data_IF_887175891716
#
_entry.id   IF_887175891716
#
_cell.length_a   1.000
_cell.length_b   1.000
_cell.length_c   1.000
_cell.angle_alpha   90.00
_cell.angle_beta   90.00
_cell.angle_gamma   90.00
#
_symmetry.space_group_name_H-M   'P 1'
#
loop_
_entity.id
_entity.type
_entity.pdbx_description
1 polymer ?
#
# COMPACT_ATOMS: atom_id res chain seq x y z
N UNK A 1 23.11 3.49 11.86
CA UNK A 1 21.85 3.87 11.52
C UNK A 1 21.07 2.53 10.82
N UNK A 2 20.03 2.05 12.10
CA UNK A 2 19.19 0.82 11.43
C UNK A 2 18.31 0.88 9.87
N UNK A 3 18.50 0.13 8.98
CA UNK A 3 17.98 0.02 8.17
C UNK A 3 16.74 -0.78 8.07
N UNK A 4 16.61 -1.56 8.93
CA UNK A 4 15.13 -1.92 9.09
C UNK A 4 14.23 -0.89 9.85
N UNK A 5 14.59 -0.22 10.23
CA UNK A 5 13.81 1.06 11.11
C UNK A 5 12.87 2.04 10.14
N UNK A 6 13.88 2.51 8.71
CA UNK A 6 13.28 2.95 7.61
C UNK A 6 12.84 2.35 6.44
N UNK A 7 12.81 1.56 6.00
CA UNK A 7 11.90 0.50 5.49
C UNK A 7 10.41 0.48 5.97
N UNK A 8 10.69 -0.09 7.34
CA UNK A 8 9.10 -0.31 8.09
C UNK A 8 8.52 0.91 8.14
N UNK A 9 9.36 2.77 8.55
CA UNK A 9 8.10 3.60 7.69
C UNK A 9 7.75 4.12 7.08
N UNK A 10 8.32 4.03 5.53
CA UNK A 10 8.04 3.96 4.64
C UNK A 10 6.49 3.35 4.20
N UNK A 11 6.43 1.96 4.92
CA UNK A 11 5.77 0.76 4.49
C UNK A 11 4.46 1.43 5.55
N UNK A 12 4.58 1.72 6.43
CA UNK A 12 3.63 2.31 7.80
C UNK A 12 2.98 3.81 6.95
N UNK A 13 3.97 4.64 6.27
CA UNK A 13 3.77 5.75 5.82
C UNK A 13 2.18 5.40 4.48
N UNK A 14 3.06 4.53 3.78
CA UNK A 14 2.00 3.79 2.46
C UNK A 14 0.61 3.30 3.03
N UNK A 15 1.12 2.32 4.10
CA UNK A 15 -0.44 2.00 4.87
C UNK A 15 -1.27 3.00 5.08
N UNK A 16 -0.77 3.74 5.90
CA UNK A 16 -1.74 4.75 6.35
C UNK A 16 -2.36 6.04 5.19
N UNK A 17 -1.71 6.54 4.27
CA UNK A 17 -2.10 6.83 3.33
C UNK A 17 -3.21 6.59 2.81
N UNK A 18 -3.45 5.03 2.72
CA UNK A 18 -4.40 3.97 1.78
C UNK A 18 -5.37 4.23 2.32
N UNK A 19 -5.84 4.61 3.57
CA UNK A 19 -7.49 5.50 4.26
C UNK A 19 -7.96 6.25 3.84
N UNK A 20 -6.83 7.49 3.32
CA UNK A 20 -7.71 8.82 2.21
C UNK A 20 -7.98 8.83 0.83
N UNK A 21 -6.97 7.56 0.37
CA UNK A 21 -7.05 7.35 -1.09
C UNK A 21 -6.25 5.99 -1.06
N UNK A 22 -7.41 5.05 -1.35
CA UNK A 22 -7.11 3.52 -1.37
C UNK A 22 -7.18 3.41 -2.33
N UNK A 23 -7.21 3.91 -3.52
CA UNK A 23 -6.65 3.82 -5.39
C UNK A 23 -5.09 4.97 -5.32
N UNK A 24 -4.42 4.89 -4.83
CA UNK A 24 -3.71 6.11 -5.27
C UNK A 24 -2.78 6.11 -6.48
N UNK A 25 -2.03 7.18 -7.03
CA UNK A 25 -1.95 7.15 -8.75
C UNK A 25 -0.80 5.78 -8.96
N UNK A 26 -0.62 5.13 -9.50
CA UNK A 26 0.46 3.83 -9.81
C UNK A 26 0.29 2.29 -9.32
N UNK A 27 -0.70 2.62 -8.23
CA UNK A 27 -1.81 1.24 -7.69
C UNK A 27 -1.88 0.23 -8.83
N UNK A 28 -1.70 -0.62 -8.90
CA UNK A 28 -2.07 -1.96 -9.63
C UNK A 28 -3.55 -2.76 -9.19
N UNK A 29 -4.34 -3.14 -9.92
CA UNK A 29 -5.53 -3.56 -9.78
C UNK A 29 -5.08 -5.16 -9.58
N UNK A 30 -4.92 -6.16 -9.50
CA UNK A 30 -4.38 -7.44 -8.95
C UNK A 30 -5.71 -8.46 -9.37
N UNK A 31 -7.13 -8.19 -8.79
CA UNK A 31 -8.00 -9.12 -8.86
C UNK A 31 -9.62 -8.07 -8.52
N UNK A 32 -10.34 -8.85 -8.23
CA UNK A 32 -11.91 -7.77 -8.29
C UNK A 32 -11.58 -6.96 -6.86
N UNK A 33 -11.10 -7.21 -6.08
CA UNK A 33 -11.43 -6.55 -4.70
C UNK A 33 -9.80 -6.15 -4.51
N UNK A 34 -8.81 -7.06 -4.63
CA UNK A 34 -7.47 -7.09 -4.86
C UNK A 34 -6.71 -5.57 -5.53
N UNK A 35 -5.71 -4.95 -4.70
CA UNK A 35 -4.70 -3.97 -5.26
C UNK A 35 -3.60 -4.31 -5.08
N UNK A 36 -2.62 -3.30 -5.28
CA UNK A 36 -1.01 -3.77 -4.84
C UNK A 36 -0.20 -1.95 -5.26
N UNK A 37 0.42 -1.65 -3.57
CA UNK A 37 0.83 -0.29 -4.29
C UNK A 37 2.64 -1.14 -4.36
N UNK A 38 3.40 -0.37 -4.75
CA UNK A 38 4.87 -0.16 -4.62
C UNK A 38 5.52 0.49 -3.80
N UNK A 39 6.51 0.21 -2.62
CA UNK A 39 7.23 0.92 -1.76
C UNK A 39 8.95 0.40 -1.85
N UNK A 40 9.33 1.39 -2.77
CA UNK A 40 10.24 0.80 -2.70
C UNK A 40 11.08 -0.69 -3.47
N UNK A 41 11.61 -1.67 -2.61
CA UNK A 41 11.63 -2.73 -2.95
C UNK A 41 10.27 -3.94 -2.60
N UNK A 42 9.55 -3.48 -1.90
CA UNK A 42 8.14 -4.22 -1.21
C UNK A 42 7.04 -3.84 -1.88
N UNK A 43 6.34 -4.72 -1.58
CA UNK A 43 4.78 -4.18 -1.92
C UNK A 43 3.84 -4.64 -0.81
N UNK A 44 2.98 -3.64 -1.28
CA UNK A 44 1.81 -3.72 0.09
C UNK A 44 0.53 -4.65 -1.09
N UNK A 45 -0.02 -5.20 -0.67
CA UNK A 45 -1.59 -5.78 -1.26
C UNK A 45 -2.52 -5.48 -0.49
N UNK A 46 -3.58 -5.29 -0.62
CA UNK A 46 -4.51 -4.87 0.55
C UNK A 46 -5.86 -4.82 -0.88
N UNK A 47 -6.75 -5.42 0.06
CA UNK A 47 -8.78 -5.04 -0.78
C UNK A 47 -8.90 -3.75 -0.69
N UNK A 48 -10.23 -3.32 -1.31
CA UNK A 48 -10.67 -2.58 -1.31
C UNK A 48 -12.36 -3.00 -1.48
N UNK A 49 -13.78 -2.75 -0.24
CA UNK A 49 -14.78 -3.40 -0.46
C UNK A 49 -16.03 -2.19 -0.57
N UNK A 50 -16.13 -1.65 -2.00
CA UNK A 50 -16.75 -0.16 -1.71
C UNK A 50 -18.20 -0.52 -1.26
N UNK A 51 -18.76 -1.78 -1.21
CA UNK A 51 -20.56 -2.16 -1.16
C UNK A 51 -20.31 -2.67 0.26
N UNK A 52 -20.17 -2.92 1.71
CA UNK A 52 -19.70 -3.55 2.92
C UNK A 52 -19.86 -2.65 3.54
#
# INVERSE_FOLDING_TARGET
>A
MNFLTRTLKKVDEAITALRQNPRPRGVEKLDKTAYRIRVGRHRVIYDIYDKE
#
